data_IF_269397331083
#
_entry.id   IF_269397331083
#
_cell.length_a   1.000
_cell.length_b   1.000
_cell.length_c   1.000
_cell.angle_alpha   90.00
_cell.angle_beta   90.00
_cell.angle_gamma   90.00
#
_symmetry.space_group_name_H-M   'P 1'
#
loop_
_entity.id
_entity.type
_entity.pdbx_description
1 polymer ?
#
# COMPACT_ATOMS: atom_id res chain seq x y z
N UNK A 1 -8.60 -8.72 -18.52
CA UNK A 1 -8.16 -8.76 -20.07
C UNK A 1 -9.21 -7.90 -21.22
N UNK A 2 -9.00 -7.11 -21.58
CA UNK A 2 -9.48 -5.76 -22.50
C UNK A 2 -10.51 -6.52 -23.46
N UNK A 3 -10.36 -7.88 -23.84
CA UNK A 3 -11.03 -8.37 -24.65
C UNK A 3 -12.56 -8.75 -23.64
N UNK A 4 -12.20 -8.91 -22.41
CA UNK A 4 -13.72 -9.13 -21.67
C UNK A 4 -14.52 -7.72 -21.53
N UNK A 5 -13.47 -6.84 -20.98
CA UNK A 5 -14.25 -5.52 -20.96
C UNK A 5 -14.80 -5.23 -22.05
N UNK A 6 -14.75 -5.36 -23.21
CA UNK A 6 -14.79 -4.52 -24.74
C UNK A 6 -16.43 -5.24 -24.54
N UNK A 7 -16.50 -6.68 -24.40
CA UNK A 7 -17.61 -7.97 -24.34
C UNK A 7 -18.44 -7.49 -23.25
N UNK A 8 -18.38 -6.82 -22.19
CA UNK A 8 -19.27 -6.42 -21.16
C UNK A 8 -19.54 -5.20 -21.96
N UNK A 9 -19.02 -4.08 -22.47
CA UNK A 9 -19.48 -2.80 -23.04
C UNK A 9 -20.47 -3.31 -23.78
N UNK A 10 -20.42 -4.35 -24.64
CA UNK A 10 -21.26 -4.26 -26.14
C UNK A 10 -22.46 -5.24 -25.64
N UNK A 11 -22.25 -5.79 -24.00
CA UNK A 11 -23.63 -5.53 -23.66
C UNK A 11 -24.40 -5.37 -22.92
N UNK A 12 -23.62 -4.01 -22.03
CA UNK A 12 -24.14 -3.10 -21.68
C UNK A 12 -24.82 -1.69 -22.17
N UNK A 13 -23.90 -1.61 -23.45
CA UNK A 13 -24.76 -1.07 -24.63
C UNK A 13 -25.93 -1.18 -25.37
N UNK A 14 -26.12 -2.23 -25.71
CA UNK A 14 -27.30 -3.30 -25.89
C UNK A 14 -28.69 -3.63 -25.43
N UNK A 15 -28.44 -3.06 -23.71
CA UNK A 15 -29.54 -3.20 -22.82
C UNK A 15 -29.73 -1.73 -22.64
N UNK A 16 -29.16 -0.65 -22.73
CA UNK A 16 -29.39 0.42 -22.78
C UNK A 16 -29.98 1.04 -24.15
N UNK A 17 -29.42 0.18 -24.88
CA UNK A 17 -30.39 0.80 -26.26
C UNK A 17 -31.94 0.08 -26.05
N UNK A 18 -31.76 -1.10 -25.35
CA UNK A 18 -33.51 -1.44 -25.48
C UNK A 18 -34.26 -0.97 -24.04
N UNK A 19 -33.88 0.62 -23.68
CA UNK A 19 -34.36 1.08 -22.60
C UNK A 19 -34.20 0.30 -21.20
N UNK A 20 -33.22 -0.38 -20.75
CA UNK A 20 -32.63 -0.43 -19.58
C UNK A 20 -32.03 0.79 -19.11
N UNK A 21 -32.17 1.03 -18.14
CA UNK A 21 -31.68 1.64 -17.04
C UNK A 21 -30.49 0.59 -16.47
N UNK A 22 -28.98 1.53 -16.09
CA UNK A 22 -27.82 0.43 -15.90
C UNK A 22 -27.23 1.14 -14.56
N UNK A 23 -27.13 0.83 -13.28
CA UNK A 23 -26.40 1.66 -12.43
C UNK A 23 -24.98 0.44 -12.48
N UNK A 24 -23.85 1.69 -12.89
CA UNK A 24 -22.63 1.08 -12.97
C UNK A 24 -21.69 1.89 -12.10
N UNK A 25 -21.68 0.74 -11.36
CA UNK A 25 -20.30 0.80 -10.13
C UNK A 25 -18.60 0.40 -10.10
N UNK A 26 -18.15 1.74 -10.31
CA UNK A 26 -16.82 1.64 -10.92
C UNK A 26 -15.49 2.55 -10.23
N UNK A 27 -14.39 2.11 -10.01
CA UNK A 27 -13.54 3.46 -9.47
C UNK A 27 -12.59 3.07 -10.73
N UNK A 28 -12.51 2.77 -12.00
CA UNK A 28 -12.02 2.78 -13.32
C UNK A 28 -12.01 3.69 -14.19
N UNK A 29 -11.73 4.91 -13.92
CA UNK A 29 -12.32 6.37 -14.52
C UNK A 29 -12.47 5.86 -16.10
N UNK A 30 -11.47 5.27 -17.03
CA UNK A 30 -11.47 5.06 -18.43
C UNK A 30 -12.68 4.32 -18.50
N UNK A 31 -13.08 3.25 -17.78
CA UNK A 31 -14.63 2.66 -18.12
C UNK A 31 -15.78 3.10 -17.91
N UNK A 32 -15.58 4.18 -17.14
CA UNK A 32 -17.05 4.95 -16.35
C UNK A 32 -16.66 6.30 -17.49
N UNK A 33 -16.06 6.73 -18.08
CA UNK A 33 -16.24 7.93 -18.61
C UNK A 33 -16.73 7.00 -20.33
N UNK A 34 -15.92 5.86 -20.28
CA UNK A 34 -16.60 4.93 -21.96
C UNK A 34 -18.23 4.93 -22.01
N UNK A 35 -18.57 4.31 -21.11
CA UNK A 35 -20.08 3.94 -20.71
C UNK A 35 -21.12 4.47 -20.43
N UNK A 36 -20.99 5.76 -19.52
CA UNK A 36 -22.15 6.37 -18.38
C UNK A 36 -22.45 7.17 -19.06
N UNK A 37 -23.87 7.83 -19.22
CA UNK A 37 -24.88 8.82 -19.64
C UNK A 37 -24.26 10.11 -18.53
N UNK A 38 -24.51 9.47 -17.04
CA UNK A 38 -23.95 10.49 -15.75
C UNK A 38 -23.48 9.81 -14.83
N UNK A 39 -22.78 10.72 -14.41
CA UNK A 39 -21.85 10.46 -13.47
C UNK A 39 -22.39 10.93 -12.04
N UNK A 40 -22.33 9.77 -11.25
CA UNK A 40 -23.23 11.12 -9.01
C UNK A 40 -21.52 10.12 -8.48
N UNK A 41 -20.88 11.39 -7.89
CA UNK A 41 -19.76 11.40 -6.94
C UNK A 41 -20.59 10.90 -5.81
N UNK A 42 -20.63 9.99 -5.09
CA UNK A 42 -20.58 9.29 -3.81
C UNK A 42 -19.94 9.75 -2.85
N UNK A 43 -19.14 10.26 -1.50
CA UNK A 43 -18.46 10.04 -0.54
C UNK A 43 -19.05 10.65 0.62
N UNK A 44 -18.13 9.44 1.23
CA UNK A 44 -18.74 9.32 2.94
C UNK A 44 -19.93 9.36 2.91
N UNK A 45 -20.36 8.49 2.41
CA UNK A 45 -21.99 8.46 2.47
C UNK A 45 -22.75 9.25 2.27
N UNK A 46 -22.41 10.39 1.49
CA UNK A 46 -23.44 11.42 1.00
C UNK A 46 -22.44 11.85 -0.47
N UNK A 47 -23.71 12.37 -0.82
CA UNK A 47 -24.01 12.60 -2.60
C UNK A 47 -22.87 14.10 -2.46
N UNK A 48 -22.17 14.14 -3.30
CA UNK A 48 -21.02 14.92 -3.87
C UNK A 48 -21.75 15.94 -4.78
N UNK A 49 -21.86 14.80 -5.80
CA UNK A 49 -22.53 15.94 -7.01
C UNK A 49 -23.02 14.67 -7.89
N UNK A 50 -23.98 15.54 -9.15
CA UNK A 50 -24.15 14.50 -9.78
C UNK A 50 -23.88 15.36 -11.58
N UNK A 51 -22.97 14.64 -12.51
CA UNK A 51 -23.06 15.35 -13.86
C UNK A 51 -23.17 14.33 -15.02
N UNK A 52 -23.45 15.32 -16.61
CA UNK A 52 -23.50 14.04 -17.38
C UNK A 52 -21.83 14.30 -17.76
N UNK A 53 -21.74 12.86 -18.13
CA UNK A 53 -20.28 12.64 -18.18
C UNK A 53 -19.30 13.77 -19.26
N UNK A 54 -20.32 13.92 -20.08
CA UNK A 54 -19.46 14.84 -21.29
C UNK A 54 -18.95 16.31 -20.75
N UNK A 55 -19.39 16.74 -19.52
CA UNK A 55 -19.50 17.80 -19.17
C UNK A 55 -18.55 17.82 -17.91
N UNK A 56 -17.93 16.76 -17.15
CA UNK A 56 -17.24 16.68 -16.32
C UNK A 56 -15.65 15.96 -16.38
N UNK A 57 -15.00 16.83 -16.25
CA UNK A 57 -13.39 16.87 -16.99
C UNK A 57 -12.76 15.81 -15.87
N UNK A 58 -12.04 14.99 -16.21
CA UNK A 58 -11.25 13.92 -15.53
C UNK A 58 -10.57 14.05 -14.16
N UNK A 59 -10.22 15.39 -14.27
CA UNK A 59 -9.26 16.27 -12.77
C UNK A 59 -10.48 16.26 -11.50
N UNK A 60 -11.87 16.80 -12.52
CA UNK A 60 -12.86 17.16 -11.70
C UNK A 60 -12.94 16.11 -10.74
N UNK A 61 -14.01 15.39 -11.67
CA UNK A 61 -14.32 13.81 -11.05
C UNK A 61 -13.47 13.57 -9.95
N UNK A 62 -12.29 13.03 -9.96
CA UNK A 62 -10.89 13.01 -9.44
C UNK A 62 -11.27 13.59 -7.76
N UNK A 63 -11.29 14.91 -8.26
CA UNK A 63 -11.49 15.97 -6.95
C UNK A 63 -12.62 15.99 -5.86
N UNK A 64 -13.60 15.27 -6.82
CA UNK A 64 -14.99 15.23 -6.41
C UNK A 64 -14.98 14.08 -4.90
N UNK A 65 -14.40 13.06 -5.75
CA UNK A 65 -14.26 11.76 -5.03
C UNK A 65 -12.98 11.32 -4.18
N UNK A 66 -12.10 12.30 -4.34
CA UNK A 66 -11.38 12.06 -3.32
C UNK A 66 -11.07 13.71 -2.48
N UNK A 67 -11.36 14.73 -2.95
CA UNK A 67 -11.55 15.87 -1.48
C UNK A 67 -10.08 16.56 -0.98
N UNK A 68 -9.87 16.97 -0.70
CA UNK A 68 -8.63 17.84 0.36
C UNK A 68 -7.00 16.56 -0.13
N UNK A 69 -7.63 15.68 0.56
CA UNK A 69 -6.51 14.80 0.47
C UNK A 69 -5.67 15.37 -0.65
N UNK A 70 -5.52 15.07 -1.98
CA UNK A 70 -4.58 15.61 -3.07
C UNK A 70 -3.77 16.46 -3.29
N UNK A 71 -3.98 17.86 -2.36
CA UNK A 71 -3.66 18.89 -2.40
C UNK A 71 -2.88 18.55 -0.96
N UNK A 72 -3.07 17.97 -0.11
CA UNK A 72 -2.15 17.40 0.83
C UNK A 72 -0.85 16.47 0.39
N UNK A 73 -1.30 15.81 0.01
CA UNK A 73 -0.07 14.88 -0.94
C UNK A 73 1.16 15.77 -1.36
N UNK A 74 0.14 16.80 -2.89
CA UNK A 74 1.06 17.65 -3.16
C UNK A 74 1.59 18.55 -2.30
N UNK A 75 1.37 18.78 -1.13
CA UNK A 75 2.46 19.89 0.31
C UNK A 75 3.40 19.09 0.64
N UNK A 76 3.23 17.66 1.00
CA UNK A 76 4.13 17.12 1.48
C UNK A 76 5.37 16.58 0.37
N UNK A 77 5.12 16.51 -0.68
CA UNK A 77 5.75 16.48 -1.95
C UNK A 77 6.88 17.50 -1.69
N UNK A 78 6.61 18.98 -1.16
CA UNK A 78 7.34 20.05 -1.48
C UNK A 78 8.35 19.50 -0.18
N UNK A 79 8.25 19.08 1.23
CA UNK A 79 8.14 19.39 2.36
C UNK A 79 9.34 17.63 2.66
N UNK A 80 9.19 16.73 1.69
CA UNK A 80 10.13 16.01 1.65
C UNK A 80 11.68 15.83 0.85
N UNK A 81 11.69 16.96 0.79
CA UNK A 81 12.71 16.79 -0.32
C UNK A 81 14.16 17.51 0.79
N UNK A 82 14.23 16.94 1.65
CA UNK A 82 15.32 17.13 2.37
C UNK A 82 15.90 15.69 2.30
N UNK A 83 17.43 16.20 1.40
CA UNK A 83 18.24 14.93 0.92
C UNK A 83 18.89 14.62 2.66
N UNK A 84 18.64 13.55 2.81
CA UNK A 84 20.07 12.99 4.35
C UNK A 84 21.04 12.42 3.95
N UNK A 85 21.98 12.90 4.39
CA UNK A 85 23.69 13.12 4.24
C UNK A 85 23.63 11.54 4.18
N UNK A 86 24.28 11.39 2.83
CA UNK A 86 24.93 10.24 2.05
C UNK A 86 25.64 8.55 3.00
N UNK A 87 26.12 9.25 3.90
CA UNK A 87 27.08 8.53 4.87
C UNK A 87 25.95 8.15 6.35
N UNK A 88 24.61 8.70 6.36
CA UNK A 88 23.86 7.95 7.45
C UNK A 88 23.62 6.67 7.33
N UNK A 89 23.77 5.81 8.65
CA UNK A 89 23.28 4.15 9.16
C UNK A 89 22.14 3.84 8.78
N UNK A 90 21.51 2.93 7.70
CA UNK A 90 20.36 2.48 7.04
C UNK A 90 19.99 1.83 8.48
N UNK A 91 18.30 2.38 8.44
CA UNK A 91 17.30 1.44 9.19
C UNK A 91 17.92 -0.25 8.95
N UNK A 92 17.68 -0.41 7.78
CA UNK A 92 17.77 -1.82 7.38
C UNK A 92 18.61 -1.99 6.63
N UNK A 93 19.87 -2.76 6.75
CA UNK A 93 20.83 -3.04 5.45
C UNK A 93 20.72 -4.49 5.34
N UNK A 94 20.45 -4.75 3.85
CA UNK A 94 20.68 -6.22 3.13
C UNK A 94 21.28 -6.06 2.42
N UNK A 95 22.58 -7.42 2.55
CA UNK A 95 23.38 -7.50 1.63
C UNK A 95 23.11 -9.14 1.02
N UNK A 96 23.35 -9.25 -0.32
CA UNK A 96 22.88 -10.80 -1.26
C UNK A 96 22.16 -11.32 -0.85
N UNK A 97 20.75 -10.62 -0.25
CA UNK A 97 19.70 -11.32 0.38
C UNK A 97 19.00 -12.43 -0.55
N UNK A 98 18.60 -13.56 -0.55
CA UNK A 98 18.31 -13.96 -1.72
C UNK A 98 17.55 -15.71 -1.34
N UNK A 99 16.49 -15.83 -1.63
CA UNK A 99 16.24 -17.19 -1.70
C UNK A 99 16.33 -17.94 -3.09
N UNK A 100 16.66 -19.17 -2.86
CA UNK A 100 16.88 -20.15 -4.25
C UNK A 100 15.73 -20.46 -4.39
N UNK A 101 15.43 -19.82 -5.98
CA UNK A 101 14.36 -20.47 -6.83
C UNK A 101 13.33 -19.40 -6.54
N UNK A 102 13.31 -18.34 -5.90
CA UNK A 102 11.96 -17.00 -5.37
C UNK A 102 12.97 -15.83 -5.68
N UNK A 103 14.27 -15.50 -5.62
CA UNK A 103 14.83 -14.15 -5.45
C UNK A 103 16.37 -14.50 -5.60
N UNK A 104 16.81 -13.73 -6.85
CA UNK A 104 18.36 -13.75 -6.80
C UNK A 104 19.02 -12.98 -5.49
N UNK A 105 20.15 -13.24 -5.04
CA UNK A 105 20.85 -12.06 -4.10
C UNK A 105 20.52 -10.31 -4.48
N UNK A 106 20.31 -10.21 -3.48
CA UNK A 106 19.88 -8.41 -3.85
C UNK A 106 20.18 -7.89 -2.74
N UNK A 107 20.92 -6.43 -2.92
CA UNK A 107 20.96 -5.95 -1.90
C UNK A 107 19.88 -4.50 -1.76
N UNK A 108 20.28 -3.46 -0.76
CA UNK A 108 18.57 -3.09 -0.06
C UNK A 108 19.52 -2.10 1.25
N UNK A 109 19.46 -1.04 1.09
CA UNK A 109 19.60 -0.18 2.17
C UNK A 109 18.16 0.76 2.33
N UNK A 110 17.31 0.79 3.59
CA UNK A 110 15.71 1.26 3.84
C UNK A 110 16.76 2.64 4.80
N UNK A 111 16.53 3.55 4.37
CA UNK A 111 16.89 4.82 5.77
C UNK A 111 15.82 5.26 6.30
N UNK A 112 15.80 5.50 7.66
CA UNK A 112 15.31 6.09 8.22
C UNK A 112 13.94 7.41 7.91
N UNK A 113 12.74 7.88 8.34
CA UNK A 113 12.45 8.66 7.98
C UNK A 113 12.19 9.07 6.19
N UNK A 114 12.19 7.86 5.13
CA UNK A 114 12.26 7.46 3.97
C UNK A 114 11.38 6.22 3.18
N UNK A 115 10.82 6.45 2.51
CA UNK A 115 9.90 5.79 1.91
C UNK A 115 11.07 4.72 0.70
N UNK A 116 10.98 4.05 0.94
CA UNK A 116 11.37 2.60 -0.28
C UNK A 116 10.73 2.26 -1.12
N UNK A 117 10.77 2.68 -2.55
CA UNK A 117 10.09 1.72 -3.51
C UNK A 117 10.29 0.82 -4.01
N UNK A 118 9.39 -0.31 -4.05
CA UNK A 118 9.52 -1.49 -4.59
C UNK A 118 9.08 -1.45 -5.79
N UNK A 119 9.50 -1.13 -7.31
CA UNK A 119 8.77 -1.01 -8.91
C UNK A 119 9.14 -2.75 -9.75
N UNK A 120 7.98 -2.80 -10.47
CA UNK A 120 8.67 -3.99 -11.39
C UNK A 120 6.77 -4.46 -12.04
N UNK A 121 6.74 -5.16 -12.36
CA UNK A 121 5.59 -6.31 -13.02
C UNK A 121 5.56 -7.29 -11.98
N UNK A 122 3.89 -8.20 -12.52
CA UNK A 122 3.78 -9.05 -11.72
C UNK A 122 4.45 -10.26 -11.78
N UNK A 123 5.16 -10.60 -10.47
CA UNK A 123 5.95 -11.82 -10.38
C UNK A 123 7.47 -11.22 -10.58
N UNK A 124 7.48 -9.97 -10.76
CA UNK A 124 9.31 -9.50 -10.52
C UNK A 124 9.60 -9.80 -9.34
N UNK A 125 9.32 -10.13 -8.21
CA UNK A 125 10.36 -10.48 -7.10
C UNK A 125 9.68 -9.79 -6.18
N UNK A 126 8.60 -8.57 -6.30
CA UNK A 126 8.82 -7.55 -5.01
C UNK A 126 8.08 -8.11 -3.61
N UNK A 127 7.38 -9.23 -3.95
CA UNK A 127 6.68 -9.59 -3.04
C UNK A 127 7.41 -10.62 -1.93
N UNK A 128 8.30 -11.43 -2.53
CA UNK A 128 9.25 -12.37 -2.44
C UNK A 128 10.33 -12.06 -1.65
N UNK A 129 10.99 -10.91 -2.09
CA UNK A 129 11.94 -9.84 -1.37
C UNK A 129 11.38 -9.09 -0.12
N UNK A 130 10.37 -8.24 0.18
CA UNK A 130 9.38 -8.23 0.78
C UNK A 130 9.14 -9.33 2.01
N UNK A 131 9.14 -10.24 1.92
CA UNK A 131 8.84 -11.50 2.74
C UNK A 131 9.67 -11.95 3.32
N UNK A 132 11.01 -11.74 2.62
CA UNK A 132 12.35 -12.25 2.76
C UNK A 132 13.02 -11.35 4.02
N UNK A 133 12.75 -9.66 3.68
CA UNK A 133 12.88 -8.79 4.88
C UNK A 133 12.30 -8.55 6.04
N UNK A 134 11.14 -9.55 6.49
CA UNK A 134 10.06 -9.58 7.19
C UNK A 134 10.37 -10.70 8.37
N UNK A 135 11.00 -12.06 7.20
CA UNK A 135 11.68 -13.13 7.50
C UNK A 135 10.36 -14.09 7.38
N UNK A 136 8.90 -13.53 6.71
CA UNK A 136 7.90 -14.02 6.66
C UNK A 136 8.52 -15.71 5.82
N UNK A 137 9.29 -15.60 4.86
CA UNK A 137 10.66 -16.39 3.71
C UNK A 137 11.37 -16.35 4.62
N UNK A 138 12.16 -17.79 4.50
CA UNK A 138 13.72 -18.33 4.92
C UNK A 138 14.50 -17.66 4.14
N UNK A 139 15.66 -16.63 3.84
CA UNK A 139 16.76 -16.61 2.97
C UNK A 139 17.72 -17.95 2.92
N UNK A 140 18.02 -18.18 1.56
CA UNK A 140 19.18 -18.89 1.57
C UNK A 140 20.64 -18.07 1.81
N UNK A 141 20.58 -17.00 1.61
CA UNK A 141 21.94 -16.38 1.26
C UNK A 141 21.88 -14.73 1.41
N UNK A 142 23.18 -14.36 2.15
CA UNK A 142 22.84 -13.02 2.42
C UNK A 142 22.75 -12.48 3.98
N UNK A 143 22.74 -11.60 4.36
CA UNK A 143 23.07 -10.99 5.97
C UNK A 143 22.11 -9.65 5.74
N UNK A 144 21.36 -9.46 7.15
CA UNK A 144 20.39 -8.39 7.57
C UNK A 144 21.30 -7.61 8.13
N UNK A 145 20.94 -6.28 8.64
CA UNK A 145 21.71 -5.63 9.35
C UNK A 145 20.47 -4.73 10.01
N UNK A 146 19.94 -4.76 11.20
CA UNK A 146 19.48 -3.07 11.72
C UNK A 146 19.64 -2.00 12.71
N UNK A 147 19.83 -0.94 12.11
CA UNK A 147 20.53 -0.44 13.04
C UNK A 147 22.27 -0.38 13.04
N UNK A 148 22.92 -1.04 11.70
CA UNK A 148 24.33 -1.53 11.86
C UNK A 148 24.23 -2.36 12.50
N UNK A 149 23.45 -3.12 12.92
CA UNK A 149 23.76 -4.52 14.26
C UNK A 149 23.10 -5.60 13.37
N UNK A 150 23.46 -6.79 13.32
CA UNK A 150 23.82 -7.96 12.24
C UNK A 150 22.29 -8.95 13.08
N UNK A 151 21.00 -9.03 12.09
CA UNK A 151 19.79 -9.81 13.21
C UNK A 151 19.95 -10.81 12.10
N UNK A 152 19.18 -11.68 12.69
CA UNK A 152 18.39 -13.18 11.96
C UNK A 152 17.12 -12.95 12.03
N UNK A 153 16.40 -12.39 10.98
CA UNK A 153 14.79 -12.56 10.62
C UNK A 153 14.72 -14.00 10.11
N UNK A 154 14.53 -14.95 10.81
CA UNK A 154 14.23 -16.20 10.60
C UNK A 154 12.63 -16.57 10.59
N UNK A 155 12.33 -15.36 10.87
CA UNK A 155 10.79 -15.75 11.86
C UNK A 155 9.91 -14.63 11.98
N UNK A 156 8.72 -13.96 11.58
CA UNK A 156 7.92 -13.27 11.89
C UNK A 156 8.01 -12.20 13.25
N UNK A 157 8.24 -13.08 14.06
CA UNK A 157 8.22 -12.76 15.72
C UNK A 157 9.49 -11.90 15.70
N UNK A 158 10.86 -12.32 14.93
CA UNK A 158 12.02 -11.92 14.78
C UNK A 158 11.93 -10.51 14.34
N UNK A 159 11.38 -10.16 13.43
CA UNK A 159 11.02 -9.27 12.89
C UNK A 159 10.84 -8.14 13.67
N UNK A 160 9.37 -8.40 14.04
CA UNK A 160 8.26 -7.46 15.07
C UNK A 160 9.36 -7.05 16.30
N UNK A 161 10.17 -8.16 16.64
CA UNK A 161 11.37 -8.03 17.78
C UNK A 161 12.05 -6.76 17.69
N UNK A 162 12.53 -6.72 16.22
CA UNK A 162 13.37 -5.26 15.45
C UNK A 162 12.59 -3.89 15.42
N UNK A 163 11.14 -4.16 15.61
CA UNK A 163 10.07 -3.09 15.21
C UNK A 163 9.97 -2.76 13.64
N UNK A 164 9.85 -4.62 13.08
CA UNK A 164 9.10 -4.16 11.66
C UNK A 164 8.03 -4.44 11.86
N UNK A 165 7.13 -4.16 10.78
CA UNK A 165 5.83 -4.46 10.35
C UNK A 165 5.60 -4.76 9.30
N UNK A 166 4.68 -5.75 8.94
CA UNK A 166 4.35 -5.85 7.53
C UNK A 166 2.93 -6.16 7.12
N UNK A 167 2.40 -5.86 6.58
CA UNK A 167 1.30 -5.45 5.59
C UNK A 167 1.16 -6.43 4.11
N UNK A 168 0.73 -7.66 4.40
CA UNK A 168 0.82 -8.31 3.05
C UNK A 168 -0.31 -7.80 1.93
N UNK A 169 0.10 -8.21 0.74
CA UNK A 169 -0.75 -8.11 -0.21
C UNK A 169 -2.31 -8.88 0.22
N UNK A 170 -1.70 -10.04 0.39
CA UNK A 170 -2.78 -10.99 0.59
C UNK A 170 -3.58 -10.82 1.95
N UNK A 171 -4.57 -9.17 1.58
CA UNK A 171 -5.27 -8.70 3.08
C UNK A 171 -6.13 -9.95 3.44
N UNK A 172 -6.62 -10.83 2.64
CA UNK A 172 -7.76 -11.85 2.92
C UNK A 172 -7.51 -13.29 3.62
N UNK A 173 -6.08 -13.46 3.17
CA UNK A 173 -5.78 -14.35 3.90
C UNK A 173 -4.45 -14.61 4.96
N UNK A 174 -4.18 -13.32 4.95
CA UNK A 174 -2.80 -13.39 5.29
C UNK A 174 -2.85 -11.73 6.87
N UNK A 175 -3.54 -11.14 5.91
CA UNK A 175 -3.87 -9.51 6.45
C UNK A 175 -4.89 -9.64 7.56
N UNK A 176 -6.26 -9.75 7.67
CA UNK A 176 -6.98 -9.33 8.16
C UNK A 176 -7.77 -10.44 9.05
N UNK A 177 -8.50 -10.51 10.31
CA UNK A 177 -9.53 -11.81 10.33
C UNK A 177 -10.94 -11.43 10.39
N UNK A 178 -11.47 -11.59 9.63
CA UNK A 178 -12.77 -11.06 9.01
C UNK A 178 -14.01 -11.25 10.00
N UNK A 179 -13.89 -12.34 10.42
CA UNK A 179 -14.68 -12.69 11.69
C UNK A 179 -14.73 -11.98 13.18
N UNK A 180 -13.65 -11.32 13.11
CA UNK A 180 -13.12 -10.58 14.27
C UNK A 180 -13.93 -9.10 13.70
N UNK A 181 -14.08 -8.20 15.57
CA UNK A 181 -14.36 -6.54 15.37
C UNK A 181 -13.32 -6.25 14.48
N UNK A 182 -13.66 -5.03 14.17
CA UNK A 182 -12.64 -3.71 13.84
C UNK A 182 -11.67 -3.50 15.25
N UNK A 183 -12.18 -3.66 17.18
CA UNK A 183 -11.37 -3.56 17.59
C UNK A 183 -10.77 -4.65 17.76
N UNK A 184 -10.60 -6.29 17.44
CA UNK A 184 -10.40 -6.92 17.83
C UNK A 184 -9.10 -7.11 16.95
N UNK A 185 -9.44 -6.94 15.89
CA UNK A 185 -8.26 -6.59 14.73
C UNK A 185 -7.43 -4.99 15.00
N UNK A 186 -7.59 -4.37 15.07
CA UNK A 186 -7.25 -3.17 15.62
C UNK A 186 -5.34 -3.93 16.89
N UNK A 187 -6.39 -4.21 18.19
CA UNK A 187 -5.69 -4.48 19.08
C UNK A 187 -4.59 -6.05 19.26
N UNK A 188 -5.45 -6.38 17.93
CA UNK A 188 -4.20 -7.89 17.91
C UNK A 188 -3.11 -8.59 17.58
N UNK A 189 -2.40 -7.10 17.27
CA UNK A 189 -0.43 -7.18 17.25
C UNK A 189 -0.12 -6.85 18.10
N UNK A 190 -0.81 -5.93 19.26
CA UNK A 190 -0.43 -5.32 20.22
C UNK A 190 -0.92 -6.49 21.44
N UNK A 191 -1.87 -7.57 21.26
CA UNK A 191 -1.90 -8.37 22.36
C UNK A 191 -0.68 -9.37 22.25
N UNK A 192 -0.71 -9.74 20.75
CA UNK A 192 0.22 -10.84 20.71
C UNK A 192 1.98 -10.47 20.92
N UNK A 193 1.79 -9.44 20.89
CA UNK A 193 3.21 -8.59 21.32
C UNK A 193 3.05 -9.15 22.86
N UNK A 194 2.20 -8.61 23.39
CA UNK A 194 1.89 -8.62 25.30
C UNK A 194 2.14 -10.32 25.67
N UNK A 195 1.59 -11.46 24.42
CA UNK A 195 1.46 -12.29 25.13
C UNK A 195 -0.38 -12.41 25.55
N UNK A 196 -0.66 -13.96 25.71
CA UNK A 196 -2.09 -14.51 25.92
C UNK A 196 -2.30 -13.90 27.39
N UNK A 197 -1.50 -14.30 28.44
CA UNK A 197 -1.47 -13.60 30.10
C UNK A 197 -1.63 -12.15 30.35
N UNK A 198 -1.07 -11.43 29.42
CA UNK A 198 -1.20 -10.10 30.00
C UNK A 198 -2.17 -9.09 28.64
N UNK A 199 -3.20 -9.89 29.11
CA UNK A 199 -4.67 -8.98 28.67
C UNK A 199 -4.74 -7.37 28.79
N UNK A 200 -4.88 -6.70 27.53
CA UNK A 200 -4.89 -5.14 27.16
C UNK A 200 -6.04 -4.95 28.19
N UNK A 201 -6.35 -4.18 29.65
CA UNK A 201 -7.21 -3.67 30.06
C UNK A 201 -8.04 -3.22 29.08
N UNK A 202 -9.15 -2.99 29.12
CA UNK A 202 -10.23 -2.51 28.00
C UNK A 202 -10.32 -1.42 28.58
N UNK A 203 -10.03 -0.09 29.08
CA UNK A 203 -10.13 1.10 28.70
C UNK A 203 -8.72 1.20 28.41
N UNK A 204 -8.09 1.08 28.41
CA UNK A 204 -7.07 0.89 27.53
C UNK A 204 -6.85 0.71 26.10
N UNK A 205 -7.67 -0.61 25.81
CA UNK A 205 -8.21 -1.01 24.55
C UNK A 205 -9.27 0.09 24.08
N UNK A 206 -10.01 0.61 24.65
CA UNK A 206 -10.87 1.66 23.94
C UNK A 206 -10.40 2.80 23.44
N UNK A 207 -9.51 3.22 24.38
CA UNK A 207 -8.32 4.68 23.85
C UNK A 207 -7.82 4.14 22.76
N UNK A 208 -7.37 3.34 22.76
CA UNK A 208 -6.35 3.11 21.35
C UNK A 208 -7.32 2.83 20.16
N UNK A 209 -8.47 2.35 20.37
CA UNK A 209 -9.16 1.90 19.22
C UNK A 209 -9.87 3.11 18.76
N UNK A 210 -10.19 3.64 19.78
CA UNK A 210 -10.81 5.30 19.28
C UNK A 210 -10.01 5.85 18.60
N UNK A 211 -8.51 6.26 19.23
CA UNK A 211 -7.71 7.28 18.60
C UNK A 211 -7.55 6.34 17.39
N UNK A 212 -7.18 5.23 16.61
CA UNK A 212 -7.13 5.00 15.46
C UNK A 212 -8.25 4.40 14.11
N UNK A 213 -9.20 4.55 15.08
CA UNK A 213 -10.40 4.65 14.19
C UNK A 213 -10.29 6.15 13.73
N UNK A 214 -10.72 6.56 14.27
CA UNK A 214 -10.65 8.64 13.85
C UNK A 214 -9.27 9.15 13.21
N UNK A 215 -8.07 8.38 13.46
CA UNK A 215 -6.94 9.09 13.00
C UNK A 215 -6.58 8.51 11.23
N UNK A 216 -6.95 7.25 11.14
CA UNK A 216 -7.37 6.78 10.08
C UNK A 216 -8.53 6.54 9.20
N UNK A 217 -9.30 7.81 9.91
CA UNK A 217 -10.42 8.14 9.02
C UNK A 217 -11.28 6.49 8.89
N UNK A 218 -11.69 4.97 9.58
CA UNK A 218 -12.09 4.34 9.77
C UNK A 218 -13.77 4.51 9.77
N UNK A 219 -14.33 3.90 8.66
CA UNK A 219 -15.50 3.89 8.38
C UNK A 219 -16.71 2.62 7.74
N UNK A 220 -17.17 2.24 8.49
CA UNK A 220 -18.04 3.02 9.73
C UNK A 220 -17.39 3.15 11.19
N UNK A 221 -17.51 4.21 11.74
CA UNK A 221 -16.52 4.51 13.42
C UNK A 221 -17.52 3.69 14.23
N UNK A 222 -17.59 2.47 14.32
CA UNK A 222 -17.64 1.29 14.91
C UNK A 222 -16.77 0.31 15.29
N UNK A 223 -16.45 0.35 16.35
CA UNK A 223 -15.26 -0.99 16.45
C UNK A 223 -15.67 -1.95 16.99
N UNK A 224 -17.65 -2.37 17.01
CA UNK A 224 -17.95 -3.72 17.29
C UNK A 224 -18.41 -3.98 16.30
N UNK A 225 -18.54 -3.57 14.99
CA UNK A 225 -18.85 -4.19 13.75
C UNK A 225 -17.94 -5.36 13.18
N UNK A 226 -18.46 -6.39 12.71
CA UNK A 226 -17.30 -7.33 11.97
C UNK A 226 -16.81 -6.50 10.56
N UNK A 227 -15.46 -7.14 10.96
CA UNK A 227 -14.48 -6.42 9.69
C UNK A 227 -14.81 -6.97 8.15
N UNK A 228 -15.63 -8.35 7.99
CA UNK A 228 -15.60 -8.60 7.08
C UNK A 228 -16.67 -7.99 6.35
N UNK A 229 -17.48 -6.86 6.71
CA UNK A 229 -18.64 -6.41 6.09
C UNK A 229 -18.27 -4.75 5.66
N UNK A 230 -17.18 -4.60 5.85
CA UNK A 230 -16.38 -3.29 5.61
C UNK A 230 -16.00 -3.03 4.39
N UNK A 231 -15.86 -2.11 3.69
CA UNK A 231 -15.58 -2.06 2.06
C UNK A 231 -13.93 -2.33 2.24
N UNK A 232 -13.18 -2.45 1.07
CA UNK A 232 -11.44 -2.75 1.11
C UNK A 232 -10.62 -2.19 2.00
N UNK A 233 -11.15 -0.78 1.44
CA UNK A 233 -10.30 0.36 2.03
C UNK A 233 -10.34 0.47 3.53
N UNK A 234 -11.08 0.36 4.08
CA UNK A 234 -11.53 0.32 5.64
C UNK A 234 -10.86 -0.63 6.20
N UNK A 235 -10.88 -2.01 5.77
CA UNK A 235 -10.30 -3.13 5.70
C UNK A 235 -8.97 -3.19 6.07
N UNK A 236 -8.09 -2.20 4.70
CA UNK A 236 -6.96 -1.90 4.96
C UNK A 236 -6.07 -0.33 5.85
N UNK A 237 -7.23 0.32 6.30
CA UNK A 237 -7.33 1.17 7.57
C UNK A 237 -6.78 0.23 8.59
N UNK A 238 -7.83 -0.02 8.90
CA UNK A 238 -8.29 -1.15 10.13
C UNK A 238 -6.23 -2.03 10.09
N UNK A 239 -6.18 -2.69 8.83
CA UNK A 239 -4.80 -3.61 9.16
C UNK A 239 -3.74 -2.43 9.25
N UNK A 240 -3.68 -0.88 8.81
CA UNK A 240 -2.89 -0.42 9.26
C UNK A 240 -2.49 0.08 10.64
N UNK A 241 -3.91 0.39 11.14
CA UNK A 241 -3.74 0.58 12.72
C UNK A 241 -3.53 -0.50 13.63
N UNK A 242 -3.68 -1.30 12.77
CA UNK A 242 -3.20 -2.98 13.98
C UNK A 242 -1.18 -2.64 13.96
N UNK A 243 -0.79 -2.28 12.97
CA UNK A 243 0.71 -2.64 12.83
C UNK A 243 0.94 -0.91 13.44
N UNK A 244 0.14 0.20 13.51
CA UNK A 244 1.06 1.09 13.49
C UNK A 244 0.63 1.43 15.12
N UNK A 245 -0.35 0.49 15.96
CA UNK A 245 -0.37 0.40 17.37
C UNK A 245 0.44 -0.46 17.97
N UNK A 246 1.92 -1.06 17.20
CA UNK A 246 2.72 -1.45 17.61
C UNK A 246 3.83 -0.99 17.74
N UNK A 247 4.01 0.45 16.90
CA UNK A 247 5.11 1.47 17.21
C UNK A 247 6.10 1.12 16.28
N UNK A 248 6.09 0.72 15.20
CA UNK A 248 7.07 -0.36 14.26
C UNK A 248 7.83 1.43 14.05
N UNK A 249 9.19 0.76 13.85
CA UNK A 249 10.07 1.53 13.13
C UNK A 249 10.85 1.81 11.32
N UNK A 250 10.05 0.39 11.00
CA UNK A 250 9.75 0.14 9.64
C UNK A 250 8.66 -0.39 9.28
N UNK A 251 8.00 0.08 8.54
CA UNK A 251 6.59 -0.56 7.91
C UNK A 251 6.74 -1.42 6.82
N UNK A 252 6.51 -2.03 6.26
CA UNK A 252 6.87 -3.07 4.96
C UNK A 252 5.22 -3.26 4.46
N UNK A 253 4.53 -2.12 3.21
CA UNK A 253 3.92 -2.44 2.71
C UNK A 253 4.04 -2.91 1.60
N UNK A 254 3.22 -4.05 1.23
CA UNK A 254 3.04 -5.03 0.02
C UNK A 254 2.12 -4.74 -0.37
N UNK A 255 1.58 -4.05 -1.81
CA UNK A 255 0.45 -3.48 -2.99
C UNK A 255 -0.87 -3.11 -1.82
N UNK A 256 -0.29 -2.08 -1.01
CA UNK A 256 -1.46 -1.31 0.17
C UNK A 256 -3.25 -0.92 -0.08
N UNK A 257 -2.41 -0.67 -1.71
CA UNK A 257 -3.49 0.01 -2.75
C UNK A 257 -4.59 -0.69 -3.05
N UNK A 258 -4.04 -2.42 -3.33
CA UNK A 258 -4.87 -3.52 -4.57
C UNK A 258 -6.39 -3.63 -3.53
N UNK A 259 -7.06 -3.35 -4.76
CA UNK A 259 -8.18 -4.26 -4.88
C UNK A 259 -9.33 -2.72 -3.71
N UNK A 260 -8.58 -1.52 -3.25
CA UNK A 260 -9.48 -0.49 -2.60
C UNK A 260 -9.65 0.73 -3.06
N UNK A 261 -10.67 1.77 -3.32
CA UNK A 261 -11.12 2.76 -4.25
C UNK A 261 -10.10 3.59 -4.18
N UNK A 262 -10.66 4.84 -5.27
CA UNK A 262 -8.94 5.92 -5.54
C UNK A 262 -9.02 6.99 -4.69
N UNK A 263 -10.30 7.11 -3.69
CA UNK A 263 -10.11 8.20 -2.36
C UNK A 263 -9.09 7.07 -1.33
N UNK A 264 -9.47 6.05 -0.95
CA UNK A 264 -8.80 5.21 0.17
C UNK A 264 -7.02 5.21 -0.81
N UNK A 265 -7.12 4.87 -1.43
CA UNK A 265 -5.74 5.02 -1.94
C UNK A 265 -4.69 6.23 -1.85
N UNK A 266 -5.51 7.65 -2.08
CA UNK A 266 -5.00 8.62 -1.80
C UNK A 266 -4.73 8.82 -0.12
N UNK A 267 -5.83 8.39 0.30
CA UNK A 267 -5.33 8.69 2.22
C UNK A 267 -4.18 7.95 2.11
N UNK A 268 -4.74 6.10 2.06
CA UNK A 268 -2.72 5.54 2.14
C UNK A 268 -1.78 6.32 2.31
N UNK A 269 -1.74 6.51 1.02
CA UNK A 269 -0.37 7.43 0.49
C UNK A 269 -0.41 8.38 0.65
N UNK A 270 -1.30 9.30 1.75
CA UNK A 270 -0.75 10.79 2.22
C UNK A 270 -0.10 10.00 3.74
N UNK A 271 -0.89 9.42 4.15
CA UNK A 271 -0.33 8.60 5.49
C UNK A 271 0.99 8.01 5.75
N UNK A 272 1.22 7.82 4.50
CA UNK A 272 2.91 6.93 4.47
C UNK A 272 3.21 7.99 3.99
N UNK A 273 3.29 9.34 3.56
CA UNK A 273 4.37 10.37 3.46
C UNK A 273 4.12 11.34 4.77
N UNK A 274 3.09 11.19 5.56
CA UNK A 274 3.24 11.65 6.85
C UNK A 274 4.19 10.82 7.39
N UNK A 275 3.52 9.63 7.81
CA UNK A 275 4.38 8.76 8.64
C UNK A 275 6.28 8.68 8.37
N UNK A 276 6.53 8.99 7.36
CA UNK A 276 8.03 9.10 6.60
C UNK A 276 8.35 10.15 7.39
N UNK A 277 7.38 11.25 7.14
CA UNK A 277 8.07 12.93 7.80
C UNK A 277 8.59 12.47 9.13
N UNK A 278 7.25 11.97 9.61
CA UNK A 278 7.54 11.96 11.26
C UNK A 278 8.82 10.90 11.60
N UNK A 279 9.91 10.25 10.60
CA UNK A 279 10.57 9.23 11.19
C UNK A 279 10.78 8.31 10.77
N UNK A 280 9.26 7.58 10.50
CA UNK A 280 8.82 6.43 10.00
C UNK A 280 9.88 5.86 8.68
N UNK A 281 10.62 4.55 8.96
CA UNK A 281 11.10 4.10 7.17
C UNK A 281 9.99 3.19 7.14
N UNK A 282 9.70 3.29 5.47
CA UNK A 282 8.50 2.52 4.56
C UNK A 282 9.25 2.06 3.58
N UNK A 283 8.80 0.83 3.48
CA UNK A 283 8.85 -0.03 2.11
C UNK A 283 7.82 0.31 1.74
N UNK A 284 7.34 0.50 0.45
CA UNK A 284 6.33 1.07 0.01
C UNK A 284 6.00 0.09 -1.72
N UNK A 285 5.54 -1.00 -1.83
CA UNK A 285 5.40 -2.10 -2.89
C UNK A 285 4.14 -2.14 -3.48
N UNK A 286 4.14 -1.70 -5.14
CA UNK A 286 3.04 -1.59 -5.59
C UNK A 286 3.03 -1.97 -7.40
N UNK A 287 2.27 -2.70 -7.77
CA UNK A 287 1.98 -2.79 -9.43
C UNK A 287 2.24 -1.58 -10.06
N UNK A 288 1.03 -0.54 -9.60
CA UNK A 288 1.17 0.81 -10.50
C UNK A 288 1.99 1.37 -10.01
N UNK A 289 3.15 2.00 -10.82
CA UNK A 289 4.39 2.66 -11.24
C UNK A 289 4.03 3.84 -10.39
N UNK A 290 2.80 4.29 -11.03
CA UNK A 290 2.87 6.33 -10.56
C UNK A 290 2.63 6.09 -9.34
N UNK A 291 2.12 5.31 -8.35
CA UNK A 291 2.45 5.28 -7.06
C UNK A 291 3.70 5.10 -6.32
N UNK A 292 4.52 4.36 -6.91
CA UNK A 292 5.76 4.42 -6.41
C UNK A 292 6.95 5.72 -6.77
N UNK A 293 6.53 5.55 -7.71
CA UNK A 293 6.83 7.71 -8.25
C UNK A 293 6.51 8.59 -7.44
N UNK A 294 5.30 8.57 -7.13
CA UNK A 294 4.71 9.60 -6.36
C UNK A 294 5.40 9.51 -5.23
N UNK A 295 5.05 8.52 -4.24
CA UNK A 295 5.66 8.85 -3.19
C UNK A 295 7.11 8.28 -2.58
N UNK A 296 7.78 7.76 -3.09
CA UNK A 296 9.39 7.13 -2.71
C UNK A 296 10.28 8.05 -2.88
N UNK A 297 10.85 8.00 -1.80
CA UNK A 297 12.46 8.79 -2.20
C UNK A 297 13.65 8.30 -2.90
N UNK A 298 13.57 6.72 -3.16
CA UNK A 298 14.19 5.76 -3.22
C UNK A 298 13.44 4.79 -3.90
N UNK A 299 14.18 4.02 -5.39
CA UNK A 299 13.13 3.31 -6.06
C UNK A 299 14.16 2.03 -6.83
N UNK A 300 13.85 0.86 -5.77
CA UNK A 300 14.26 -0.51 -6.48
C UNK A 300 13.56 -0.85 -7.74
N UNK A 301 14.08 -1.09 -8.76
CA UNK A 301 13.29 -1.68 -9.92
C UNK A 301 13.49 -3.38 -10.06
N UNK A 302 12.42 -4.52 -9.62
CA UNK A 302 13.02 -5.46 -9.83
C UNK A 302 12.33 -6.19 -11.03
N UNK A 303 13.18 -7.21 -11.51
CA UNK A 303 12.60 -7.59 -12.94
C UNK A 303 12.64 -9.43 -12.95
N UNK A 304 12.37 -10.76 -12.97
CA UNK A 304 12.51 -11.57 -12.95
C UNK A 304 13.56 -12.00 -12.05
N UNK A 305 12.74 -11.87 -11.02
CA UNK A 305 13.30 -11.92 -9.46
C UNK A 305 14.64 -11.38 -8.88
N UNK A 306 15.02 -10.39 -9.76
CA UNK A 306 16.29 -9.53 -9.54
C UNK A 306 16.05 -7.82 -9.07
N UNK A 307 16.60 -7.70 -8.75
CA UNK A 307 17.48 -5.87 -8.42
C UNK A 307 17.74 -5.54 -9.43
N UNK A 308 17.31 -4.65 -10.29
CA UNK A 308 18.18 -4.22 -11.79
C UNK A 308 18.41 -2.98 -11.82
N UNK A 309 18.05 -2.48 -10.87
CA UNK A 309 18.19 -0.97 -10.88
C UNK A 309 18.12 -0.53 -9.39
N UNK A 310 18.57 0.73 -9.12
CA UNK A 310 17.97 1.57 -7.50
C UNK A 310 18.65 2.89 -7.82
N UNK A 311 17.34 3.52 -8.23
CA UNK A 311 16.89 5.29 -8.62
C UNK A 311 16.61 6.07 -7.27
N UNK A 312 17.41 7.18 -7.46
CA UNK A 312 16.65 8.26 -6.97
C UNK A 312 15.09 8.47 -7.26
N UNK A 313 14.56 8.50 -6.15
CA UNK A 313 12.85 9.26 -6.55
C UNK A 313 12.42 10.12 -7.43
N UNK A 314 13.85 11.52 -7.38
CA UNK A 314 13.37 12.61 -8.16
C UNK A 314 14.32 12.55 -9.34
N UNK A 315 14.71 11.92 -9.66
CA UNK A 315 15.89 11.63 -11.05
C UNK A 315 14.36 10.47 -11.70
N UNK A 316 13.63 10.09 -11.07
CA UNK A 316 12.92 8.44 -11.57
C UNK A 316 11.95 9.06 -12.59
N UNK A 317 11.34 8.69 -13.57
CA UNK A 317 10.25 9.03 -14.41
C UNK A 317 9.24 7.33 -14.51
N UNK A 318 8.37 7.67 -15.27
CA UNK A 318 7.19 6.37 -15.87
C UNK A 318 8.14 5.84 -16.93
N UNK A 319 8.32 6.68 -17.59
CA UNK A 319 9.02 6.28 -19.02
C UNK A 319 10.54 5.45 -18.74
N UNK A 320 11.44 5.92 -17.56
CA UNK A 320 12.51 5.23 -17.36
C UNK A 320 12.35 3.85 -16.59
N UNK A 321 11.21 3.86 -15.53
CA UNK A 321 11.07 2.89 -14.97
C UNK A 321 10.50 1.64 -15.49
N UNK A 322 9.83 2.20 -16.83
CA UNK A 322 8.86 0.84 -17.77
C UNK A 322 10.03 0.48 -18.96
N UNK A 323 10.82 1.54 -18.73
CA UNK A 323 12.16 1.07 -19.88
C UNK A 323 12.99 -0.02 -19.60
N UNK A 324 13.27 0.22 -17.86
CA UNK A 324 14.37 -0.54 -16.86
C UNK A 324 13.58 -2.23 -17.38
N UNK A 325 12.27 -1.90 -17.06
CA UNK A 325 11.08 -3.17 -16.58
C UNK A 325 11.40 -3.92 -18.25
N UNK A 326 11.34 -3.41 -19.36
CA UNK A 326 10.98 -3.87 -20.83
C UNK A 326 12.54 -4.45 -21.27
N UNK A 327 13.53 -3.57 -21.13
CA UNK A 327 15.15 -4.11 -21.54
C UNK A 327 15.80 -5.25 -21.44
N UNK A 328 15.24 -5.94 -20.82
CA UNK A 328 15.14 -7.71 -19.80
C UNK A 328 14.88 -8.85 -21.37
N UNK A 329 14.53 -7.95 -22.24
CA UNK A 329 13.70 -8.89 -23.41
C UNK A 329 14.83 -9.90 -24.26
N UNK A 330 15.88 -9.18 -24.75
CA UNK A 330 17.04 -9.61 -25.51
C UNK A 330 17.61 -10.42 -24.40
N UNK A 331 17.44 -12.22 -24.77
CA UNK A 331 18.45 -13.17 -24.19
C UNK A 331 19.46 -13.14 -25.82
N UNK A 332 20.23 -12.89 -25.20
CA UNK A 332 21.24 -13.73 -26.13
C UNK A 332 22.20 -14.92 -25.63
#
# INVERSE_FOLDING_TARGET
DAGEVAELFRVVRALRDRGVAILFVSHFLDQVYEISDRMTVLRNGRLVAEHRTAELPRLQLVQEMIGRELATLEHLEREAAQQVPGDAVPRLSARGLGRTGAIDPTDLDIHAGRVTGLAGLLGSGRTELTRLLFGADRASSGTVEVDGKPVKLRTPRAAIAQGIAFCSEDRKGEGVVGDLTVRDNILLALQARRGWVRRIPRRQGDELVAKYIAALDVRPADPDALLRNLSGGNQQKVLLARWLLTEPRLLLLDEPTRGIDIGAKAQIQALVSQLASEGMSVVFVSAELEEVLRISDRITVLRDHRSVADLDGSDATLDSVVDLIARGGDRA
#
